data_IF_835382000919
#
_entry.id   IF_835382000919
#
_cell.length_a   1.000
_cell.length_b   1.000
_cell.length_c   1.000
_cell.angle_alpha   90.00
_cell.angle_beta   90.00
_cell.angle_gamma   90.00
#
_symmetry.space_group_name_H-M   'P 1'
#
loop_
_entity.id
_entity.type
_entity.pdbx_description
1 polymer ?
#
# COMPACT_ATOMS: atom_id res chain seq x y z
N UNK A 1 8.09 -5.44 18.45
CA UNK A 1 7.28 -5.42 17.21
C UNK A 1 7.88 -6.85 16.65
N UNK A 2 6.32 -7.64 16.46
CA UNK A 2 6.34 -9.04 16.11
C UNK A 2 6.51 -9.34 14.30
N UNK A 3 6.78 -10.75 14.06
CA UNK A 3 7.18 -10.42 12.62
C UNK A 3 6.15 -10.01 11.98
N UNK A 4 4.76 -10.11 12.12
CA UNK A 4 3.74 -9.73 11.05
C UNK A 4 3.29 -8.14 11.39
N UNK A 5 3.87 -7.42 12.25
CA UNK A 5 4.06 -6.17 12.60
C UNK A 5 5.59 -5.52 11.69
N UNK A 6 6.42 -6.28 11.58
CA UNK A 6 8.26 -5.94 10.78
C UNK A 6 7.27 -5.83 9.07
N UNK A 7 6.23 -7.31 8.58
CA UNK A 7 6.05 -7.39 7.68
C UNK A 7 5.17 -6.12 6.71
N UNK A 8 4.15 -6.26 7.81
CA UNK A 8 3.47 -5.04 7.21
C UNK A 8 3.70 -3.62 7.31
N UNK A 9 5.18 -3.28 8.17
CA UNK A 9 5.60 -2.05 7.92
C UNK A 9 6.23 -2.11 6.44
N UNK A 10 6.84 -3.00 6.54
CA UNK A 10 8.07 -2.92 4.76
C UNK A 10 6.62 -2.93 3.91
N UNK A 11 6.19 -4.01 4.03
CA UNK A 11 5.06 -3.45 2.25
C UNK A 11 4.64 -2.23 2.34
N UNK A 12 4.03 -1.49 3.38
CA UNK A 12 3.72 -0.38 3.22
C UNK A 12 4.52 1.03 3.08
N UNK A 13 5.71 0.55 3.43
CA UNK A 13 7.14 1.81 2.99
C UNK A 13 7.40 1.39 1.43
N UNK A 14 7.17 0.41 0.89
CA UNK A 14 7.08 -0.19 -0.28
C UNK A 14 5.95 0.51 -1.18
N UNK A 15 4.85 0.13 -0.40
CA UNK A 15 3.80 0.97 -1.81
C UNK A 15 3.43 2.29 -1.43
N UNK A 16 3.92 3.03 -0.49
CA UNK A 16 4.10 4.43 -0.68
C UNK A 16 5.41 5.31 -1.40
N UNK A 17 6.60 4.22 -1.53
CA UNK A 17 7.84 4.56 -2.30
C UNK A 17 7.32 4.35 -3.61
N UNK A 18 6.26 3.40 -4.24
CA UNK A 18 5.93 2.84 -5.39
C UNK A 18 5.16 4.22 -5.84
N UNK A 19 3.77 5.03 -4.81
CA UNK A 19 2.79 5.77 -5.36
C UNK A 19 3.30 7.21 -5.07
N UNK A 20 4.24 7.59 -4.71
CA UNK A 20 4.85 8.94 -4.34
C UNK A 20 5.26 9.73 -5.29
N UNK A 21 6.45 8.91 -6.49
CA UNK A 21 7.01 9.49 -7.81
C UNK A 21 5.39 9.68 -8.96
N UNK A 22 4.63 8.65 -8.74
CA UNK A 22 3.40 8.53 -9.45
C UNK A 22 2.63 9.89 -9.23
N UNK A 23 2.01 10.28 -7.88
CA UNK A 23 1.49 11.41 -7.41
C UNK A 23 2.28 12.79 -7.62
N UNK A 24 2.94 12.53 -8.52
CA UNK A 24 3.59 14.33 -8.54
C UNK A 24 3.87 14.50 -7.43
N UNK A 25 4.19 13.82 -6.29
CA UNK A 25 4.70 14.50 -5.07
C UNK A 25 6.19 14.24 -4.96
N UNK A 26 6.86 15.30 -6.05
CA UNK A 26 8.34 15.21 -6.26
C UNK A 26 8.73 15.61 -6.95
N UNK A 27 8.15 15.96 -8.19
CA UNK A 27 8.74 16.72 -9.23
C UNK A 27 8.88 18.61 -9.25
N UNK A 28 10.02 19.03 -9.44
CA UNK A 28 10.33 20.74 -9.26
C UNK A 28 9.11 21.55 -10.18
N UNK A 29 8.62 20.85 -11.16
CA UNK A 29 7.99 21.53 -12.68
C UNK A 29 6.53 21.24 -12.48
N UNK A 30 6.26 20.53 -11.53
CA UNK A 30 4.18 20.03 -11.88
C UNK A 30 3.56 20.84 -11.32
N UNK A 31 2.52 21.31 -12.56
CA UNK A 31 1.35 22.12 -11.90
C UNK A 31 0.11 21.54 -10.92
N UNK A 32 -0.75 22.22 -10.11
CA UNK A 32 -1.72 21.78 -9.12
C UNK A 32 -2.92 20.83 -10.07
N UNK A 33 -2.83 21.29 -11.40
CA UNK A 33 -3.69 20.38 -12.38
C UNK A 33 -3.05 19.12 -13.14
N UNK A 34 -1.52 18.92 -13.00
CA UNK A 34 -1.16 17.92 -13.66
C UNK A 34 -0.95 17.11 -12.57
N UNK A 35 -0.82 17.17 -11.09
CA UNK A 35 -0.65 16.46 -9.82
C UNK A 35 -2.61 15.75 -9.38
N UNK A 36 -3.42 16.86 -10.19
CA UNK A 36 -4.47 16.40 -10.09
C UNK A 36 -4.97 15.20 -11.29
N UNK A 37 -4.42 15.15 -12.07
CA UNK A 37 -4.82 14.08 -12.93
C UNK A 37 -3.87 13.30 -12.88
N UNK A 38 -2.88 12.39 -12.36
CA UNK A 38 -1.87 12.01 -11.92
C UNK A 38 -2.74 11.59 -11.02
N UNK A 39 -3.81 11.94 -9.85
CA UNK A 39 -3.96 11.01 -8.46
C UNK A 39 -5.26 10.67 -9.31
N UNK A 40 -5.76 11.05 -10.37
CA UNK A 40 -7.12 10.26 -10.63
C UNK A 40 -6.45 9.60 -11.14
N UNK A 41 -5.50 9.09 -12.28
CA UNK A 41 -4.75 7.92 -12.75
C UNK A 41 -4.73 7.16 -12.25
N UNK A 42 -4.53 7.11 -10.55
CA UNK A 42 -3.63 6.34 -9.34
C UNK A 42 -4.68 6.14 -8.33
N UNK A 43 -5.86 6.50 -8.41
CA UNK A 43 -7.10 6.31 -7.16
C UNK A 43 -6.89 5.09 -7.32
N UNK A 44 -6.91 3.65 -7.74
CA UNK A 44 -7.28 2.42 -7.37
C UNK A 44 -6.28 2.43 -6.41
N UNK A 45 -4.85 2.20 -6.70
CA UNK A 45 -3.60 2.40 -6.26
C UNK A 45 -4.23 2.87 -4.56
N UNK A 46 -3.95 4.50 -4.98
CA UNK A 46 -4.36 5.43 -3.32
C UNK A 46 -5.69 4.04 -2.49
N UNK A 47 -6.33 4.28 -3.01
CA UNK A 47 -7.55 3.70 -2.36
C UNK A 47 -7.15 1.98 -1.88
N UNK A 48 -6.02 1.12 -2.37
CA UNK A 48 -5.67 0.02 -1.90
C UNK A 48 -4.63 0.48 -0.56
N UNK A 49 -3.95 1.56 -1.22
CA UNK A 49 -3.02 1.68 0.43
C UNK A 49 -3.26 2.41 1.63
N UNK A 50 -4.81 3.37 1.21
CA UNK A 50 -5.51 3.60 1.96
C UNK A 50 -6.12 2.81 3.00
N UNK A 51 -6.57 1.47 2.31
CA UNK A 51 -7.57 0.28 2.60
C UNK A 51 -6.21 -0.05 3.93
N UNK A 52 -5.41 -0.54 3.12
CA UNK A 52 -3.87 -1.05 4.05
C UNK A 52 -3.60 -0.56 5.10
N UNK A 53 -3.55 0.73 4.99
CA UNK A 53 -3.29 1.93 6.53
C UNK A 53 -4.43 1.55 7.21
N UNK A 54 -5.56 1.60 6.75
CA UNK A 54 -6.60 1.89 8.09
C UNK A 54 -6.78 0.18 8.84
N UNK A 55 -6.68 -0.81 7.93
CA UNK A 55 -6.33 -2.09 8.57
C UNK A 55 -5.03 -2.45 9.31
N UNK A 56 -4.13 -1.63 8.68
CA UNK A 56 -2.30 -1.56 9.98
C UNK A 56 -3.42 -0.91 10.78
N UNK A 57 -3.62 0.12 10.91
CA UNK A 57 -4.21 0.75 12.44
C UNK A 57 -4.71 -0.17 13.00
N UNK A 58 -5.99 -0.55 12.33
CA UNK A 58 -6.82 -1.37 13.62
C UNK A 58 -5.79 -2.63 14.00
N UNK A 59 -5.15 -3.34 13.37
CA UNK A 59 -4.19 -4.16 13.70
C UNK A 59 -3.30 -3.54 14.63
N UNK A 60 -2.73 -2.31 14.96
CA UNK A 60 -1.82 -1.85 15.59
C UNK A 60 -2.40 -1.56 17.62
N UNK A 61 -3.63 -1.82 17.54
CA UNK A 61 -4.26 -1.11 18.44
C UNK A 61 -4.13 -2.43 19.64
N UNK A 62 -3.49 -2.44 20.73
CA UNK A 62 -3.94 -3.07 21.68
C UNK A 62 -5.09 -3.79 22.17
N UNK A 63 -5.68 -5.34 22.53
CA UNK A 63 -6.59 -5.99 22.78
C UNK A 63 -7.55 -5.61 21.71
N UNK A 64 -7.42 -7.08 21.19
CA UNK A 64 -8.31 -6.96 20.08
C UNK A 64 -8.62 -8.58 20.17
N UNK A 65 -10.63 -8.76 20.06
CA UNK A 65 -10.68 -10.35 20.08
C UNK A 65 -10.04 -10.93 18.65
N UNK A 66 -9.87 -12.27 18.29
CA UNK A 66 -9.22 -12.77 17.52
C UNK A 66 -10.10 -13.10 16.01
N UNK A 67 -11.36 -12.78 15.80
CA UNK A 67 -12.08 -12.20 14.70
C UNK A 67 -11.72 -11.12 14.25
N UNK A 68 -11.83 -10.10 15.30
CA UNK A 68 -11.10 -9.13 14.78
C UNK A 68 -9.97 -8.56 14.06
N UNK A 69 -9.01 -9.83 14.60
CA UNK A 69 -7.93 -9.83 14.07
C UNK A 69 -7.57 -10.40 13.06
N UNK A 70 -8.46 -11.55 12.93
CA UNK A 70 -8.49 -12.44 11.31
C UNK A 70 -9.07 -11.34 10.07
N UNK A 71 -10.18 -10.37 10.54
CA UNK A 71 -10.63 -9.48 9.47
C UNK A 71 -10.07 -8.41 9.13
N UNK A 72 -8.71 -8.03 9.81
CA UNK A 72 -8.53 -6.77 10.10
C UNK A 72 -7.15 -7.46 8.58
N UNK A 73 -6.51 -8.57 9.40
CA UNK A 73 -5.46 -9.24 8.60
C UNK A 73 -6.06 -9.68 7.58
N UNK A 74 -7.26 -10.12 7.21
CA UNK A 74 -7.43 -10.36 5.43
C UNK A 74 -7.57 -9.32 4.67
N UNK A 75 -8.53 -8.00 5.40
CA UNK A 75 -8.83 -6.78 4.41
C UNK A 75 -7.17 -6.24 4.45
N UNK A 76 -5.82 -6.24 5.41
CA UNK A 76 -4.50 -5.50 5.18
C UNK A 76 -4.47 -6.87 3.83
N UNK A 77 -4.57 -8.03 4.01
CA UNK A 77 -3.69 -9.02 2.85
C UNK A 77 -4.15 -8.68 1.35
N UNK A 78 -5.48 -8.90 0.94
CA UNK A 78 -6.62 -8.27 0.39
C UNK A 78 -5.67 -6.91 -0.49
N UNK A 79 -5.71 -5.93 0.47
CA UNK A 79 -5.60 -4.43 -0.05
C UNK A 79 -4.07 -4.32 -0.63
N UNK A 80 -3.04 -5.38 -0.16
CA UNK A 80 -1.81 -4.95 -0.25
C UNK A 80 -1.91 -6.27 -1.81
N UNK A 81 -2.36 -7.31 -1.97
CA UNK A 81 -2.16 -7.97 -3.39
C UNK A 81 -2.81 -7.02 -3.99
N UNK A 82 -4.22 -6.49 -3.97
CA UNK A 82 -5.16 -6.06 -4.95
C UNK A 82 -4.03 -4.93 -5.78
N UNK A 83 -3.34 -4.02 -4.56
CA UNK A 83 -2.51 -2.79 -5.26
C UNK A 83 -1.30 -3.38 -6.27
N UNK A 84 -0.67 -4.68 -5.48
CA UNK A 84 0.42 -5.17 -6.32
C UNK A 84 -0.43 -5.43 -8.08
N UNK A 85 -0.74 -6.03 -8.03
CA UNK A 85 -1.32 -6.64 -9.32
C UNK A 85 -2.09 -5.43 -10.01
N UNK A 86 -2.80 -4.81 -9.26
CA UNK A 86 -3.21 -2.79 -10.04
C UNK A 86 -1.87 -2.68 -10.75
N UNK A 87 -0.94 -2.30 -9.98
CA UNK A 87 0.60 -1.23 -10.04
C UNK A 87 1.54 -2.56 -11.01
N UNK A 88 1.21 -3.83 -11.02
CA UNK A 88 2.04 -4.75 -11.71
C UNK A 88 1.13 -4.35 -13.46
N UNK A 89 -0.13 -4.06 -13.09
CA UNK A 89 -1.03 -3.87 -15.09
C UNK A 89 -0.65 -2.42 -15.37
N UNK A 90 -0.60 -1.25 -14.76
CA UNK A 90 -0.64 -0.48 -14.63
C UNK A 90 0.92 -0.31 -15.26
N UNK A 91 2.23 -0.67 -15.12
CA UNK A 91 3.13 -0.37 -14.92
C UNK A 91 3.91 -1.97 -15.19
N UNK A 92 4.08 -2.27 -16.67
CA UNK A 92 5.12 -3.77 -16.69
C UNK A 92 6.51 -3.50 -16.04
N UNK A 93 6.63 -3.43 -14.78
CA UNK A 93 8.06 -4.03 -14.33
C UNK A 93 8.16 -5.12 -13.24
N UNK A 94 8.97 -6.48 -13.15
CA UNK A 94 9.32 -7.06 -12.16
C UNK A 94 9.33 -6.45 -11.10
N UNK A 95 10.23 -5.24 -10.90
CA UNK A 95 9.75 -4.32 -9.56
C UNK A 95 9.00 -3.86 -8.81
N UNK A 96 7.49 -4.03 -9.99
CA UNK A 96 6.30 -3.63 -9.20
C UNK A 96 5.56 -5.15 -8.84
N UNK A 97 5.96 -6.22 -8.71
CA UNK A 97 5.87 -7.25 -8.02
C UNK A 97 5.73 -7.25 -6.57
N UNK A 98 4.57 -7.78 -5.51
CA UNK A 98 4.86 -7.99 -3.85
C UNK A 98 5.92 -8.44 -4.12
N UNK A 99 6.58 -7.87 -2.85
CA UNK A 99 8.26 -8.22 -2.61
C UNK A 99 7.71 -10.00 -1.26
N UNK A 100 8.31 -10.71 -1.54
CA UNK A 100 8.84 -12.06 -0.92
C UNK A 100 9.84 -11.93 -0.08
N UNK A 101 8.84 -11.51 1.18
CA UNK A 101 9.99 -11.12 2.40
C UNK A 101 10.26 -12.58 2.90
N UNK A 102 10.99 -13.46 2.79
CA UNK A 102 11.47 -14.59 3.79
C UNK A 102 12.53 -14.37 4.43
N UNK A 103 13.26 -13.52 4.84
CA UNK A 103 13.81 -12.94 5.77
C UNK A 103 13.17 -12.06 7.25
N UNK A 104 12.30 -11.73 7.33
CA UNK A 104 11.76 -11.01 7.77
C UNK A 104 11.23 -11.78 9.09
#
# INVERSE_FOLDING_TARGET
MNKAEKLRAYELNDMVGKIAPLTGMGGKTQTTLEIGKSWIAHEPLLQYLKTALDANVWLSINSKSQGAIEFYSERYNTAVEEFYECLAETFSSESNKRPAVDWL
#
